data_IF_027945528324
#
_entry.id   IF_027945528324
#
_cell.length_a   1.000
_cell.length_b   1.000
_cell.length_c   1.000
_cell.angle_alpha   90.00
_cell.angle_beta   90.00
_cell.angle_gamma   90.00
#
_symmetry.space_group_name_H-M   'P 1'
#
loop_
_entity.id
_entity.type
_entity.pdbx_description
1 polymer ?
#
# COMPACT_ATOMS: atom_id res chain seq x y z
N UNK A 1 -11.46 -32.90 8.64
CA UNK A 1 -10.48 -32.13 7.49
C UNK A 1 -10.33 -32.98 6.65
N UNK A 2 -10.63 -32.58 5.62
CA UNK A 2 -10.53 -33.17 3.82
C UNK A 2 -9.04 -32.49 3.62
N UNK A 3 -7.88 -33.25 3.42
CA UNK A 3 -6.77 -33.02 2.52
C UNK A 3 -6.67 -32.91 1.67
N UNK A 4 -7.42 -33.58 0.92
CA UNK A 4 -7.71 -33.59 -0.71
C UNK A 4 -7.68 -31.97 -1.06
N UNK A 5 -9.69 -31.84 -0.42
CA UNK A 5 -9.81 -30.23 -0.60
C UNK A 5 -8.61 -29.04 -0.21
N UNK A 6 -8.29 -29.55 0.59
CA UNK A 6 -6.74 -28.05 1.61
C UNK A 6 -5.39 -28.23 0.11
N UNK A 7 -5.94 -29.54 -0.36
CA UNK A 7 -4.07 -29.61 -1.62
C UNK A 7 -4.57 -29.26 -2.84
N UNK A 8 -5.88 -29.06 -3.06
CA UNK A 8 -6.56 -28.44 -4.23
C UNK A 8 -7.01 -27.05 -4.27
N UNK A 9 -7.51 -26.63 -3.03
CA UNK A 9 -7.80 -25.25 -2.98
C UNK A 9 -6.55 -24.33 -2.76
N UNK A 10 -5.21 -24.84 -2.03
CA UNK A 10 -4.12 -24.41 -2.19
C UNK A 10 -3.64 -23.99 -3.14
N UNK A 11 -3.12 -25.08 -3.99
CA UNK A 11 -2.98 -24.81 -5.86
C UNK A 11 -4.25 -23.69 -6.35
N UNK A 12 -5.07 -23.87 -6.70
CA UNK A 12 -5.54 -22.95 -6.66
C UNK A 12 -5.44 -21.45 -6.47
N UNK A 13 -5.53 -21.26 -5.20
CA UNK A 13 -5.03 -19.50 -4.75
C UNK A 13 -4.38 -19.47 -4.63
N UNK A 14 -2.86 -20.33 -5.21
CA UNK A 14 -1.77 -19.75 -5.87
C UNK A 14 -1.70 -18.93 -6.71
N UNK A 15 -2.93 -18.74 -7.74
CA UNK A 15 -3.13 -18.44 -8.73
C UNK A 15 -3.77 -16.56 -8.53
N UNK A 16 -3.87 -16.46 -7.37
CA UNK A 16 -4.42 -15.71 -6.53
C UNK A 16 -2.79 -14.57 -6.06
N UNK A 17 -2.07 -14.95 -6.07
CA UNK A 17 -0.75 -14.68 -5.89
C UNK A 17 -0.03 -13.33 -6.43
N UNK A 18 0.22 -13.28 -7.72
CA UNK A 18 0.19 -12.54 -8.74
C UNK A 18 -0.52 -11.38 -8.32
N UNK A 19 -1.76 -11.58 -8.58
CA UNK A 19 -3.05 -10.09 -8.04
C UNK A 19 -2.98 -9.57 -6.84
N UNK A 20 -2.34 -10.39 -6.12
CA UNK A 20 -2.09 -9.33 -4.33
C UNK A 20 -0.96 -8.87 -4.78
N UNK A 21 -0.22 -9.35 -5.17
CA UNK A 21 1.54 -8.84 -5.13
C UNK A 21 1.43 -7.56 -6.32
N UNK A 22 0.46 -7.66 -7.75
CA UNK A 22 0.43 -6.41 -7.84
C UNK A 22 -0.27 -5.22 -7.76
N UNK A 23 -0.96 -5.43 -6.82
CA UNK A 23 -2.47 -4.53 -6.48
C UNK A 23 -1.21 -3.95 -5.29
N UNK A 24 -0.17 -4.69 -4.14
CA UNK A 24 1.06 -4.05 -3.38
C UNK A 24 1.74 -3.17 -4.35
N UNK A 25 2.36 -3.51 -5.23
CA UNK A 25 3.42 -3.04 -5.91
C UNK A 25 2.83 -1.70 -6.19
N UNK A 26 1.91 -1.79 -6.99
CA UNK A 26 1.30 -0.57 -8.18
C UNK A 26 0.86 0.51 -6.79
N UNK A 27 0.12 0.17 -5.58
CA UNK A 27 -0.59 0.77 -5.12
C UNK A 27 0.66 1.60 -4.03
N UNK A 28 2.18 0.89 -4.14
CA UNK A 28 2.95 1.91 -3.70
C UNK A 28 3.89 2.86 -4.74
N UNK A 29 3.68 2.19 -5.53
CA UNK A 29 4.29 2.79 -6.66
C UNK A 29 3.89 4.27 -6.89
N UNK A 30 2.26 4.54 -7.43
CA UNK A 30 1.44 4.90 -7.23
C UNK A 30 1.32 6.02 -6.30
N UNK A 31 1.27 5.32 -4.85
CA UNK A 31 1.63 6.48 -3.53
C UNK A 31 2.39 7.30 -3.36
N UNK A 32 3.88 6.90 -3.80
CA UNK A 32 5.01 7.31 -3.50
C UNK A 32 5.00 8.73 -3.79
N UNK A 33 4.98 9.66 -4.83
CA UNK A 33 5.49 10.63 -5.38
C UNK A 33 4.07 11.66 -4.30
N UNK A 34 2.51 10.96 -4.29
CA UNK A 34 1.52 12.16 -3.55
C UNK A 34 2.27 12.30 -1.97
N UNK A 35 2.59 10.84 -1.86
CA UNK A 35 3.18 10.88 -0.15
C UNK A 35 4.17 11.55 0.47
N UNK A 36 5.42 11.74 -0.62
CA UNK A 36 6.67 12.53 -0.73
C UNK A 36 6.06 13.78 -0.26
N UNK A 37 5.16 14.48 -1.45
CA UNK A 37 4.66 15.64 -1.46
C UNK A 37 3.72 16.11 -0.14
N UNK A 38 2.67 14.88 0.36
CA UNK A 38 2.49 15.64 1.90
C UNK A 38 3.67 15.72 2.89
N UNK A 39 4.39 14.55 3.13
CA UNK A 39 5.48 14.95 3.97
C UNK A 39 6.39 15.72 4.01
N UNK A 40 6.98 16.27 2.49
CA UNK A 40 7.30 17.99 2.24
C UNK A 40 6.81 19.01 3.08
N UNK A 41 5.54 18.98 2.52
CA UNK A 41 4.78 19.87 2.49
C UNK A 41 4.39 19.96 3.88
N UNK A 42 4.30 19.29 5.21
CA UNK A 42 4.29 18.93 6.59
C UNK A 42 5.62 19.38 7.32
N UNK A 43 6.94 18.67 6.84
CA UNK A 43 8.29 19.43 7.26
C UNK A 43 8.55 20.47 7.08
N UNK A 44 7.85 21.18 5.86
CA UNK A 44 8.39 22.76 5.69
C UNK A 44 7.40 23.71 5.70
N UNK A 45 6.00 23.41 6.56
CA UNK A 45 4.93 24.07 6.92
C UNK A 45 4.28 24.81 5.90
N UNK A 46 4.34 24.05 4.59
CA UNK A 46 3.44 24.93 3.94
C UNK A 46 1.91 24.98 3.72
N UNK A 47 1.26 26.42 3.94
CA UNK A 47 0.00 26.76 4.35
C UNK A 47 -1.01 25.75 3.45
N UNK A 48 -2.00 25.15 3.75
CA UNK A 48 -2.71 24.59 2.62
C UNK A 48 -2.34 23.10 2.42
N UNK A 49 -1.45 22.78 2.01
CA UNK A 49 -0.88 21.15 1.99
C UNK A 49 -0.74 20.71 3.79
N UNK A 50 -0.19 21.28 4.57
CA UNK A 50 -0.54 21.25 5.81
C UNK A 50 -1.60 20.55 6.68
N UNK A 51 -2.40 21.25 6.53
CA UNK A 51 -3.62 21.27 6.99
C UNK A 51 -4.74 20.29 6.12
N UNK A 52 -4.33 20.21 4.85
CA UNK A 52 -4.90 18.98 3.81
C UNK A 52 -4.34 17.41 4.17
N UNK A 53 -2.73 17.46 4.74
CA UNK A 53 -2.33 16.34 5.07
C UNK A 53 -3.08 15.71 6.48
N UNK A 54 -3.46 16.68 7.19
CA UNK A 54 -4.02 16.61 8.85
C UNK A 54 -5.10 16.02 8.59
N UNK A 55 -6.41 16.47 7.97
CA UNK A 55 -7.15 16.21 7.70
C UNK A 55 -7.34 15.07 7.17
N UNK A 56 -6.91 14.71 6.07
CA UNK A 56 -6.57 13.29 4.85
C UNK A 56 -6.09 12.35 5.88
N UNK A 57 -5.05 12.56 6.63
CA UNK A 57 -4.34 11.49 7.45
C UNK A 57 -5.29 10.57 8.31
N UNK A 58 -6.32 12.17 9.17
CA UNK A 58 -7.20 11.59 10.02
C UNK A 58 -8.01 10.72 9.45
N UNK A 59 -8.43 11.17 8.23
CA UNK A 59 -9.64 10.24 7.54
C UNK A 59 -9.44 8.96 7.19
N UNK A 60 -8.28 9.11 6.86
CA UNK A 60 -7.36 7.47 6.27
C UNK A 60 -7.92 6.86 7.24
N UNK A 61 -6.96 7.45 8.75
CA UNK A 61 -7.35 6.41 9.43
C UNK A 61 -8.12 5.70 10.70
N UNK A 62 -8.98 6.88 10.86
CA UNK A 62 -9.92 7.05 11.40
C UNK A 62 -11.31 6.29 10.58
N UNK A 63 -11.38 5.49 9.47
CA UNK A 63 -12.53 4.97 8.63
C UNK A 63 -11.54 3.44 8.36
N UNK A 64 -12.71 2.56 8.49
CA UNK A 64 -12.55 0.88 8.74
C UNK A 64 -11.84 0.91 7.23
N UNK A 65 -10.83 -0.17 7.04
CA UNK A 65 -10.67 -0.37 5.22
C UNK A 65 -11.43 -0.44 4.30
N UNK A 66 -12.52 -1.48 4.76
CA UNK A 66 -13.09 -2.55 3.88
C UNK A 66 -14.44 -1.15 3.57
N UNK A 67 -14.94 -0.23 4.36
CA UNK A 67 -15.83 0.85 4.17
C UNK A 67 -15.21 1.95 3.35
N UNK A 68 -13.61 1.91 3.02
CA UNK A 68 -12.96 3.15 2.23
C UNK A 68 -12.90 2.30 0.68
N UNK A 69 -13.00 0.86 0.74
CA UNK A 69 -13.07 0.57 -0.14
C UNK A 69 -14.08 0.31 -0.80
N UNK A 70 -15.38 -0.02 0.02
CA UNK A 70 -16.70 0.29 -0.65
C UNK A 70 -17.00 1.44 -0.85
N UNK A 71 -16.94 2.74 0.04
CA UNK A 71 -16.95 3.48 -0.66
C UNK A 71 -16.68 4.21 -1.57
N UNK A 72 -15.41 4.38 -1.79
CA UNK A 72 -14.38 4.68 -3.62
C UNK A 72 -15.06 3.87 -4.18
N UNK A 73 -15.12 2.59 -4.14
CA UNK A 73 -15.25 1.98 -5.23
C UNK A 73 -16.90 1.68 -5.68
N UNK A 74 -17.88 2.87 -5.22
CA UNK A 74 -18.98 3.14 -5.47
C UNK A 74 -18.95 4.25 -6.11
N UNK A 75 -17.96 4.72 -5.24
CA UNK A 75 -18.22 6.48 -6.06
C UNK A 75 -17.26 6.79 -7.61
N UNK A 76 -16.05 6.29 -7.44
CA UNK A 76 -15.39 6.37 -8.65
C UNK A 76 -15.87 6.14 -9.90
N UNK A 77 -16.56 4.93 -10.41
CA UNK A 77 -17.32 5.08 -11.01
C UNK A 77 -18.76 5.74 -11.53
N UNK A 78 -19.64 5.83 -10.20
CA UNK A 78 -20.07 6.66 -10.35
C UNK A 78 -19.72 8.27 -10.83
N UNK A 79 -19.03 8.56 -10.33
CA UNK A 79 -18.08 9.87 -10.56
C UNK A 79 -17.84 10.11 -12.27
N UNK A 80 -17.30 9.38 -12.31
CA UNK A 80 -17.13 9.02 -13.82
C UNK A 80 -17.89 8.72 -15.19
N UNK A 81 -18.92 8.08 -14.60
CA UNK A 81 -20.09 7.62 -15.17
C UNK A 81 -21.08 9.60 -16.03
N UNK A 82 -20.97 10.03 -14.37
CA UNK A 82 -21.30 11.63 -14.76
C UNK A 82 -20.36 12.06 -15.47
N UNK A 83 -19.37 12.35 -15.20
CA UNK A 83 -18.32 13.19 -16.04
C UNK A 83 -18.53 12.65 -17.56
N UNK A 84 -17.90 11.61 -18.11
CA UNK A 84 -18.28 10.98 -19.70
C UNK A 84 -20.25 11.13 -20.26
N UNK A 85 -20.74 10.97 -19.50
CA UNK A 85 -22.70 11.61 -19.77
C UNK A 85 -22.37 13.00 -20.24
N UNK A 86 -21.76 13.80 -19.18
CA UNK A 86 -21.79 15.22 -19.33
C UNK A 86 -21.02 15.90 -20.72
N UNK A 87 -19.89 15.34 -21.10
CA UNK A 87 -19.61 15.53 -22.15
C UNK A 87 -19.91 14.50 -23.53
N UNK A 88 -21.08 14.15 -23.37
CA UNK A 88 -21.75 13.40 -24.16
C UNK A 88 -21.32 11.74 -24.77
N UNK A 89 -20.49 11.82 -24.09
CA UNK A 89 -19.43 9.98 -24.47
C UNK A 89 -20.53 9.34 -23.95
N UNK A 90 -20.54 7.99 -24.90
CA UNK A 90 -21.16 6.75 -24.56
C UNK A 90 -20.26 5.80 -24.41
N UNK A 91 -19.36 6.06 -23.34
CA UNK A 91 -18.22 5.13 -22.67
C UNK A 91 -18.40 4.58 -21.66
N UNK A 92 -18.93 3.28 -21.78
CA UNK A 92 -19.38 2.84 -20.44
C UNK A 92 -18.17 2.11 -19.04
N UNK A 93 -18.17 3.10 -18.17
CA UNK A 93 -17.43 3.03 -17.02
C UNK A 93 -17.35 1.84 -16.11
N UNK A 94 -18.30 1.19 -16.59
CA UNK A 94 -18.57 -0.63 -15.77
C UNK A 94 -18.12 -1.18 -16.09
N UNK A 95 -17.29 -1.32 -17.83
CA UNK A 95 -17.04 -2.24 -18.30
C UNK A 95 -15.68 -2.34 -17.62
N UNK A 96 -14.97 -1.07 -16.61
CA UNK A 96 -13.62 -0.48 -16.36
C UNK A 96 -13.35 -2.00 -15.58
N UNK A 97 -12.28 -2.93 -16.01
CA UNK A 97 -11.28 -4.09 -15.00
C UNK A 97 -11.51 -3.57 -13.79
N UNK A 98 -12.37 -3.75 -12.34
CA UNK A 98 -12.31 -3.58 -11.35
C UNK A 98 -10.85 -3.00 -10.61
N UNK A 99 -9.53 -4.01 -10.89
CA UNK A 99 -8.22 -3.95 -10.87
C UNK A 99 -7.76 -2.71 -11.29
N UNK A 100 -8.57 -1.63 -11.78
CA UNK A 100 -7.30 0.03 -12.02
C UNK A 100 -8.61 0.58 -10.90
N UNK A 101 -9.67 0.55 -10.17
CA UNK A 101 -10.29 0.99 -9.04
C UNK A 101 -8.79 0.44 -7.88
N UNK A 102 -9.06 -0.82 -7.39
CA UNK A 102 -8.29 -0.93 -6.55
C UNK A 102 -6.90 -0.23 -6.67
N UNK A 103 -6.21 -0.21 -7.39
CA UNK A 103 -4.74 0.56 -7.61
C UNK A 103 -5.26 1.37 -6.94
N UNK A 104 -6.10 2.44 -7.49
CA UNK A 104 -6.09 3.82 -7.16
C UNK A 104 -6.89 4.00 -5.72
N UNK A 105 -7.67 3.05 -4.97
CA UNK A 105 -8.20 2.76 -3.53
C UNK A 105 -6.96 2.72 -2.51
N UNK A 106 -6.57 1.62 -3.19
CA UNK A 106 -5.13 1.33 -2.45
C UNK A 106 -4.01 2.20 -2.03
N UNK A 107 -3.69 3.03 -3.32
CA UNK A 107 -2.52 4.22 -3.30
C UNK A 107 -3.10 5.18 -2.59
N UNK A 108 -4.22 5.36 -2.53
CA UNK A 108 -5.00 6.64 -1.71
C UNK A 108 -4.93 6.15 0.04
N UNK A 109 -5.26 5.14 0.54
CA UNK A 109 -4.53 4.37 1.35
C UNK A 109 -3.51 4.49 1.92
N UNK A 110 -2.58 3.97 1.11
CA UNK A 110 -1.51 3.82 1.42
C UNK A 110 -0.47 5.23 1.45
N UNK A 111 -1.44 6.22 0.65
CA UNK A 111 -0.30 7.78 0.71
C UNK A 111 -0.44 8.56 1.56
N UNK A 112 -1.53 8.11 2.76
CA UNK A 112 -1.56 8.29 4.06
C UNK A 112 -0.38 7.81 5.10
N UNK A 113 0.08 6.75 4.97
CA UNK A 113 0.91 6.21 5.82
C UNK A 113 2.14 6.13 5.48
N UNK A 114 2.32 6.27 4.15
CA UNK A 114 3.40 6.40 3.39
C UNK A 114 4.57 7.87 3.88
N UNK A 115 3.31 8.44 4.12
CA UNK A 115 4.01 9.69 3.72
C UNK A 115 4.26 10.24 5.46
N UNK A 116 3.32 9.75 6.12
CA UNK A 116 4.17 9.72 7.82
C UNK A 116 5.47 8.96 7.81
N UNK A 117 5.48 7.68 7.26
CA UNK A 117 7.01 6.92 7.30
C UNK A 117 8.06 8.22 6.86
N UNK A 118 7.53 8.76 5.69
CA UNK A 118 8.64 9.67 5.00
C UNK A 118 8.79 11.13 5.88
N UNK A 119 8.20 11.25 6.53
CA UNK A 119 8.26 12.72 7.43
C UNK A 119 8.57 12.50 8.58
N UNK A 120 8.84 11.09 9.16
CA UNK A 120 9.03 10.69 10.54
C UNK A 120 10.48 10.64 10.66
N UNK A 121 10.74 9.65 9.38
CA UNK A 121 12.31 9.08 8.69
C UNK A 121 12.89 10.38 8.92
N UNK A 122 12.73 11.09 7.82
CA UNK A 122 13.67 12.60 7.57
C UNK A 122 13.88 13.52 8.71
N UNK A 123 12.76 13.50 9.82
CA UNK A 123 12.93 14.15 10.81
C UNK A 123 13.44 13.37 11.93
N UNK A 124 14.10 11.93 11.96
CA UNK A 124 14.64 11.46 12.87
C UNK A 124 16.29 11.92 12.67
N UNK A 125 16.60 11.80 11.39
CA UNK A 125 17.89 12.38 11.03
C UNK A 125 18.35 14.20 11.73
N UNK A 126 19.77 13.97 12.45
CA UNK A 126 19.62 15.40 13.41
C UNK A 126 20.50 16.09 12.29
N UNK A 127 20.17 17.20 12.77
CA UNK A 127 20.06 18.60 12.24
C UNK A 127 21.20 19.01 11.71
N UNK A 128 21.95 18.65 12.93
CA UNK A 128 23.63 19.29 12.83
C UNK A 128 24.33 18.20 12.16
N UNK A 129 23.80 17.29 10.92
CA UNK A 129 24.35 16.40 10.03
C UNK A 129 24.19 17.41 8.27
N UNK A 130 22.84 17.95 8.78
CA UNK A 130 22.68 18.92 7.31
C UNK A 130 23.63 20.48 7.69
N UNK A 131 23.51 20.76 8.32
CA UNK A 131 24.55 22.26 9.47
C UNK A 131 26.05 21.91 8.74
N UNK A 132 26.61 20.46 9.19
CA UNK A 132 27.74 20.36 9.39
C UNK A 132 28.32 19.94 7.57
N UNK A 133 27.26 19.33 6.51
CA UNK A 133 27.20 19.48 5.53
C UNK A 133 27.29 20.54 4.88
N UNK A 134 26.64 21.64 5.23
CA UNK A 134 26.67 23.16 4.96
C UNK A 134 28.08 23.63 4.91
N UNK A 135 28.49 23.42 6.37
CA UNK A 135 29.74 24.21 6.78
C UNK A 135 31.00 23.90 5.68
N UNK A 136 31.19 22.54 5.02
CA UNK A 136 32.08 22.41 4.39
C UNK A 136 32.04 22.20 2.64
N UNK A 137 30.62 23.22 2.76
CA UNK A 137 30.72 23.71 1.60
C UNK A 137 29.93 23.11 0.28
N UNK A 138 28.73 21.72 1.28
CA UNK A 138 27.86 21.20 0.26
C UNK A 138 26.39 22.31 -0.02
N UNK A 139 25.55 22.21 -1.43
CA UNK A 139 24.39 22.69 -1.31
C UNK A 139 23.47 21.95 -0.55
N UNK A 140 22.42 22.54 -0.07
CA UNK A 140 21.35 22.15 0.76
C UNK A 140 20.90 20.98 -0.47
N UNK A 141 20.76 20.78 -2.00
CA UNK A 141 20.48 19.77 -2.72
C UNK A 141 21.14 18.53 -2.10
N UNK A 142 22.77 18.81 -2.47
CA UNK A 142 23.84 18.06 -1.76
C UNK A 142 23.78 17.16 -0.64
N UNK A 143 23.64 18.13 0.12
CA UNK A 143 23.65 17.62 1.56
C UNK A 143 22.30 16.91 1.98
N UNK A 144 21.14 16.99 1.43
CA UNK A 144 19.80 16.11 1.49
C UNK A 144 20.07 14.96 0.79
N UNK A 145 20.63 14.85 -1.29
CA UNK A 145 20.74 13.46 -1.47
C UNK A 145 21.89 13.05 -0.82
N UNK A 146 23.12 13.17 -0.10
CA UNK A 146 24.37 12.55 -0.01
C UNK A 146 24.35 12.16 1.64
N UNK A 147 23.90 12.61 2.46
CA UNK A 147 23.46 12.39 3.65
C UNK A 147 22.49 12.22 4.45
N UNK A 148 21.80 13.05 4.57
CA UNK A 148 19.92 13.20 5.06
C UNK A 148 19.15 11.65 4.32
N UNK A 149 19.04 11.94 3.28
CA UNK A 149 18.20 10.73 2.38
C UNK A 149 18.93 9.42 2.53
N UNK A 150 20.06 9.17 2.76
CA UNK A 150 20.27 7.87 2.81
C UNK A 150 19.97 7.22 4.20
N UNK A 151 20.66 8.18 5.57
CA UNK A 151 20.09 8.13 6.68
C UNK A 151 18.93 7.80 7.22
N UNK A 152 17.82 8.81 6.79
CA UNK A 152 16.35 8.75 6.33
C UNK A 152 16.11 7.81 6.13
N UNK A 153 16.20 6.73 4.77
CA UNK A 153 16.31 5.67 4.22
C UNK A 153 16.50 4.55 5.51
N UNK A 154 17.42 4.47 5.94
CA UNK A 154 17.49 3.17 6.53
C UNK A 154 16.86 3.71 8.35
N UNK A 155 16.23 4.47 8.42
CA UNK A 155 15.21 4.85 9.95
C UNK A 155 14.09 4.39 9.40
N UNK A 156 13.55 4.71 7.82
CA UNK A 156 12.54 4.46 7.28
C UNK A 156 12.07 2.79 7.10
N UNK A 157 13.17 1.80 6.94
CA UNK A 157 13.02 0.36 6.20
C UNK A 157 12.27 -0.72 7.26
N UNK A 158 11.80 -0.26 8.67
CA UNK A 158 11.91 -1.06 9.54
C UNK A 158 9.98 -0.82 9.61
N UNK A 159 9.31 0.78 9.32
CA UNK A 159 7.99 0.98 9.27
C UNK A 159 7.24 0.84 7.98
N UNK A 160 8.66 0.86 6.50
CA UNK A 160 8.29 0.68 5.08
C UNK A 160 7.75 -1.39 5.12
N UNK A 161 8.49 -2.44 6.05
CA UNK A 161 8.26 -3.68 5.80
C UNK A 161 6.77 -3.51 7.00
N UNK A 162 6.81 -2.94 7.52
CA UNK A 162 5.59 -2.81 8.35
C UNK A 162 3.97 -2.45 7.00
N UNK A 163 4.43 -1.14 6.39
CA UNK A 163 3.51 -0.75 5.81
C UNK A 163 3.37 -1.75 4.47
N UNK A 164 4.09 -2.57 3.75
CA UNK A 164 4.02 -3.74 2.71
C UNK A 164 3.56 -4.45 3.21
N UNK A 165 3.84 -4.96 4.52
CA UNK A 165 3.07 -6.50 5.43
C UNK A 165 1.71 -6.22 5.26
N UNK A 166 1.27 -4.84 5.90
CA UNK A 166 -0.26 -4.42 5.74
C UNK A 166 -0.94 -4.27 5.07
N UNK A 167 -0.29 -4.03 3.64
CA UNK A 167 -0.73 -3.71 2.73
C UNK A 167 -1.12 -4.98 1.91
N UNK A 168 -0.31 -5.80 2.14
CA UNK A 168 -0.52 -7.32 1.63
C UNK A 168 -1.70 -8.01 2.38
N UNK A 169 -1.41 -7.38 3.64
CA UNK A 169 -2.76 -8.13 4.36
C UNK A 169 -4.13 -7.41 3.79
N UNK A 170 -4.07 -6.39 3.46
CA UNK A 170 -5.14 -5.16 3.15
C UNK A 170 -5.54 -5.60 1.77
N UNK A 171 -4.74 -6.32 0.45
CA UNK A 171 -5.86 -7.05 0.08
C UNK A 171 -6.85 -8.04 0.33
N UNK A 172 -6.87 -8.23 1.15
CA UNK A 172 -7.63 -9.57 1.22
C UNK A 172 -9.02 -9.56 0.93
N UNK A 173 -9.01 -7.83 1.10
CA UNK A 173 -10.53 -6.99 1.71
C UNK A 173 -11.08 -7.15 -0.34
N UNK A 174 -9.78 -6.96 -1.37
CA UNK A 174 -10.03 -6.98 -2.74
C UNK A 174 -11.90 -7.83 -3.25
N UNK A 175 -11.67 -8.79 -2.51
CA UNK A 175 -12.93 -9.74 -3.08
C UNK A 175 -14.25 -9.15 -2.85
N UNK A 176 -14.29 -8.06 -2.74
CA UNK A 176 -15.87 -6.96 -2.80
C UNK A 176 -15.77 -6.32 -3.56
N UNK A 177 -14.38 -6.60 -4.43
CA UNK A 177 -14.90 -5.83 -5.77
C UNK A 177 -14.90 -7.05 -6.94
N UNK A 178 -15.17 -8.37 -6.48
CA UNK A 178 -14.70 -8.69 -7.72
C UNK A 178 -13.46 -9.46 -7.94
N UNK A 179 -12.65 -9.12 -7.78
CA UNK A 179 -11.21 -9.06 -8.42
C UNK A 179 -10.64 -10.46 -7.43
N UNK A 180 -10.21 -11.51 -8.78
CA UNK A 180 -9.61 -12.54 -8.33
C UNK A 180 -8.19 -12.58 -7.52
N UNK A 181 -8.69 -12.04 -6.11
CA UNK A 181 -7.06 -12.28 -5.24
C UNK A 181 -7.18 -14.15 -4.64
N UNK A 182 -6.43 -14.17 -3.53
CA UNK A 182 -6.47 -15.24 -2.91
C UNK A 182 -7.46 -15.59 -1.88
N UNK A 183 -7.78 -14.62 -1.33
CA UNK A 183 -8.59 -14.75 -0.43
C UNK A 183 -10.23 -15.05 -1.56
N UNK A 184 -10.52 -14.45 -2.51
CA UNK A 184 -11.77 -14.41 -3.47
C UNK A 184 -11.55 -15.98 -4.26
N UNK A 185 -10.56 -16.27 -4.74
CA UNK A 185 -10.71 -17.77 -5.06
C UNK A 185 -11.12 -18.78 -4.02
N UNK A 186 -9.93 -18.49 -3.34
CA UNK A 186 -10.21 -19.69 -1.70
C UNK A 186 -12.01 -19.65 -1.35
N UNK A 187 -12.67 -18.49 -1.54
CA UNK A 187 -14.33 -18.61 -1.03
C UNK A 187 -15.11 -18.96 -2.02
N UNK A 188 -14.44 -18.80 -3.53
CA UNK A 188 -14.75 -19.34 -4.56
C UNK A 188 -15.29 -20.93 -4.28
N UNK A 189 -13.26 -21.61 -3.99
CA UNK A 189 -13.69 -22.95 -3.68
C UNK A 189 -14.77 -23.79 -2.74
N UNK A 190 -14.38 -22.88 -1.81
CA UNK A 190 -15.23 -23.36 -0.39
C UNK A 190 -16.77 -23.17 -1.00
N UNK A 191 -17.34 -22.45 -1.85
CA UNK A 191 -18.39 -22.41 -1.82
C UNK A 191 -19.52 -23.59 -2.47
N UNK A 192 -18.17 -24.69 -3.22
CA UNK A 192 -18.63 -25.79 -3.60
C UNK A 192 -18.62 -26.85 -2.92
N UNK A 193 -18.37 -27.29 -1.88
CA UNK A 193 -18.38 -28.32 -0.67
C UNK A 193 -18.24 -27.93 0.73
N UNK A 194 -18.67 -26.01 0.60
CA UNK A 194 -19.30 -25.73 2.08
C UNK A 194 -17.84 -25.82 3.03
N UNK A 195 -16.89 -26.04 2.50
CA UNK A 195 -15.76 -26.63 3.44
C UNK A 195 -14.41 -24.91 3.77
N UNK A 196 -15.78 -24.02 4.68
CA UNK A 196 -14.81 -22.75 4.53
C UNK A 196 -13.59 -22.68 5.72
N UNK A 197 -13.69 -23.49 6.90
CA UNK A 197 -12.91 -23.73 7.28
C UNK A 197 -11.21 -23.84 6.77
N UNK A 198 -11.55 -25.33 6.10
CA UNK A 198 -10.61 -25.46 5.28
C UNK A 198 -9.59 -25.01 4.63
N UNK A 199 -10.76 -23.77 3.32
CA UNK A 199 -10.09 -22.65 2.64
C UNK A 199 -9.86 -21.11 3.77
N UNK A 200 -10.30 -21.54 4.91
CA UNK A 200 -9.63 -19.81 5.51
C UNK A 200 -8.52 -20.70 5.86
N UNK A 201 -8.10 -22.21 6.11
CA UNK A 201 -6.79 -22.12 7.00
C UNK A 201 -5.79 -22.10 5.30
N UNK A 202 -6.15 -22.44 4.38
CA UNK A 202 -5.31 -22.39 3.43
C UNK A 202 -4.65 -20.68 2.95
N UNK A 203 -5.92 -19.71 3.15
CA UNK A 203 -5.55 -18.46 3.04
C UNK A 203 -4.55 -17.71 4.44
N UNK A 204 -5.15 -18.13 5.63
CA UNK A 204 -4.01 -17.98 6.53
C UNK A 204 -2.80 -18.88 6.07
N UNK A 205 -2.25 -19.51 5.93
CA UNK A 205 -0.92 -20.26 5.83
C UNK A 205 -0.01 -19.54 4.34
N UNK A 206 -1.29 -19.01 3.39
CA UNK A 206 -0.50 -18.52 2.27
C UNK A 206 0.00 -17.05 2.78
N UNK A 207 -0.71 -16.15 3.35
CA UNK A 207 -0.79 -15.11 3.61
C UNK A 207 0.62 -15.02 5.05
N UNK A 208 0.35 -15.92 5.74
CA UNK A 208 1.63 -15.86 6.75
C UNK A 208 3.23 -16.37 5.74
N UNK A 209 2.86 -17.23 5.16
CA UNK A 209 4.07 -17.56 4.35
C UNK A 209 4.96 -15.68 2.94
N UNK A 210 3.95 -15.57 2.57
CA UNK A 210 3.91 -13.89 2.14
C UNK A 210 4.87 -13.25 2.68
N UNK A 211 3.81 -12.92 3.66
CA UNK A 211 4.46 -11.69 4.68
C UNK A 211 6.08 -12.55 4.93
N UNK A 212 5.72 -13.81 5.94
CA UNK A 212 7.24 -13.39 6.02
C UNK A 212 8.89 -13.98 5.38
N UNK A 213 7.92 -13.85 3.81
CA UNK A 213 9.27 -13.73 2.59
C UNK A 213 9.25 -12.40 2.54
N UNK A 214 8.73 -11.93 2.51
CA UNK A 214 8.49 -9.95 2.72
C UNK A 214 9.25 -9.93 3.88
N UNK A 215 9.07 -10.13 5.08
CA UNK A 215 9.92 -9.78 6.31
C UNK A 215 11.31 -10.19 6.49
N UNK A 216 11.71 -11.33 6.07
CA UNK A 216 12.72 -12.11 5.39
C UNK A 216 13.64 -10.77 4.77
N UNK A 217 12.96 -10.63 3.50
CA UNK A 217 13.58 -9.61 2.44
C UNK A 217 13.93 -8.38 3.42
N UNK A 218 13.09 -7.96 3.68
CA UNK A 218 13.80 -6.75 4.34
C UNK A 218 14.70 -6.44 5.41
N UNK A 219 14.64 -7.43 6.37
CA UNK A 219 15.57 -7.78 7.37
C UNK A 219 17.24 -7.69 7.34
N UNK A 220 17.19 -8.59 5.45
CA UNK A 220 17.77 -9.00 5.21
C UNK A 220 19.13 -7.13 4.66
N UNK A 221 17.98 -6.86 3.99
CA UNK A 221 18.36 -4.91 3.43
C UNK A 221 18.39 -4.49 4.64
N UNK A 222 18.12 -4.44 5.37
CA UNK A 222 18.34 -3.38 6.56
C UNK A 222 19.68 -3.96 7.18
N UNK A 223 20.07 -4.73 7.28
CA UNK A 223 21.12 -5.64 8.01
C UNK A 223 22.35 -5.24 6.84
N UNK A 224 22.14 -5.43 5.57
CA UNK A 224 23.09 -5.25 4.27
C UNK A 224 23.80 -3.21 4.94
N UNK A 225 22.28 -2.32 4.97
CA UNK A 225 22.36 -1.03 5.11
C UNK A 225 22.98 -0.54 6.71
N UNK A 226 22.96 -1.20 7.22
CA UNK A 226 23.63 -0.78 8.98
C UNK A 226 25.03 -1.05 8.87
N UNK A 227 25.82 -2.24 7.99
CA UNK A 227 27.30 -2.25 7.89
C UNK A 227 27.48 -1.91 6.74
N UNK A 228 27.41 -1.02 6.16
CA UNK A 228 27.33 -0.03 5.34
C UNK A 228 27.47 1.59 5.75
#
# INVERSE_FOLDING_TARGET
>A
MDFNFISKTFLATLGGVPVTLLIMVVSILLSFFPALFLALGQIYKVKGVRSFSVVYLAFIRATPPILLILFFYSLFPSLLNSFFKSIGSHFNVFEINPIYYAFIIFSLMTTGSLAEILRSAILTVDKGQLEAAQAIGLTNRQAYIRIVFPQALRAALPNLCNLVINLVKGTSLVFVMTIKDITAIAKVEASYGYQYFESYLVIFILYIVICGVIQWGFNRLENRLTLA
#
